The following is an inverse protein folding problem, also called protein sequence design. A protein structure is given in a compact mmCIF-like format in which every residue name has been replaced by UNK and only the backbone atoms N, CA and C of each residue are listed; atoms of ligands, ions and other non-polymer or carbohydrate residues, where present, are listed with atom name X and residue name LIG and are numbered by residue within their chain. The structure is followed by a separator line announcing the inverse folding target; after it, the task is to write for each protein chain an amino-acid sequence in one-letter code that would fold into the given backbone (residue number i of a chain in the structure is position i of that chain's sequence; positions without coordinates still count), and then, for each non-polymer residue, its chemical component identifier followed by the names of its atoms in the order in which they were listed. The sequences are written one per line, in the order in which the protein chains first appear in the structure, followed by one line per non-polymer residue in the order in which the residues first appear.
data_IF_930152420490
#
_entry.id   IF_930152420490
#
_cell.length_a   1.000
_cell.length_b   1.000
_cell.length_c   1.000
_cell.angle_alpha   90.00
_cell.angle_beta   90.00
_cell.angle_gamma   90.00
#
_symmetry.space_group_name_H-M   'P 1'
#
loop_
_entity.id
_entity.type
_entity.pdbx_description
1 polymer ?
#
# COMPACT_ATOMS: atom_id res chain seq x y z
N UNK A 1 17.53 26.81 16.49
CA UNK A 1 16.56 25.72 16.92
C UNK A 1 16.76 24.04 16.61
N UNK A 2 17.06 23.64 17.59
CA UNK A 2 17.05 22.45 17.83
C UNK A 2 16.10 21.27 17.12
N UNK A 3 16.57 20.61 15.51
CA UNK A 3 15.55 19.82 15.47
C UNK A 3 14.58 19.04 15.84
N UNK A 4 13.35 19.15 16.29
CA UNK A 4 12.36 18.56 17.17
C UNK A 4 12.66 16.93 16.92
N UNK A 5 13.36 16.35 17.61
CA UNK A 5 12.96 14.67 17.25
C UNK A 5 11.83 13.96 17.39
N UNK A 6 11.77 13.64 16.15
CA UNK A 6 10.44 12.74 15.80
C UNK A 6 10.10 11.45 16.83
N UNK A 7 8.68 11.86 17.34
CA UNK A 7 8.60 10.49 18.10
C UNK A 7 7.96 9.70 17.28
N UNK A 8 8.33 8.78 16.83
CA UNK A 8 7.83 7.58 15.44
C UNK A 8 6.98 7.13 16.28
N UNK A 9 7.24 6.23 17.60
CA UNK A 9 5.98 5.46 18.02
C UNK A 9 5.01 6.07 18.57
N UNK A 10 4.74 7.14 18.86
CA UNK A 10 3.95 7.75 18.84
C UNK A 10 2.78 8.21 17.30
N UNK A 11 3.56 7.98 16.34
CA UNK A 11 2.60 8.46 15.02
C UNK A 11 2.37 6.79 14.57
N UNK A 12 3.46 5.99 14.77
CA UNK A 12 3.23 4.45 14.96
C UNK A 12 2.18 4.19 15.71
N UNK A 13 1.42 4.33 16.58
CA UNK A 13 0.77 4.23 17.53
C UNK A 13 -0.86 4.56 17.48
N UNK A 14 -0.81 5.91 16.79
CA UNK A 14 -1.85 6.84 16.14
C UNK A 14 -2.38 6.25 14.86
N UNK A 15 -1.52 6.03 13.90
CA UNK A 15 -1.93 5.28 12.96
C UNK A 15 -2.28 3.92 12.98
N UNK A 16 -2.07 3.14 13.68
CA UNK A 16 -3.11 1.83 13.92
C UNK A 16 -4.30 2.28 14.61
N UNK A 17 -4.21 3.05 15.61
CA UNK A 17 -5.50 2.96 16.17
C UNK A 17 -6.28 3.79 15.28
N UNK A 18 -6.31 4.53 14.65
CA UNK A 18 -6.65 5.13 13.12
C UNK A 18 -7.55 3.79 12.55
N UNK A 19 -6.80 3.07 11.81
CA UNK A 19 -7.44 1.41 10.92
C UNK A 19 -7.89 0.73 12.26
N UNK A 20 -7.86 1.13 13.55
CA UNK A 20 -8.80 -0.26 14.16
C UNK A 20 -10.13 0.52 14.29
N UNK A 21 -10.34 1.75 14.68
CA UNK A 21 -11.70 2.86 14.49
C UNK A 21 -12.25 2.76 12.78
N UNK A 22 -11.45 2.72 11.82
CA UNK A 22 -11.83 2.67 10.15
C UNK A 22 -12.50 1.28 10.74
N UNK A 23 -11.80 0.10 10.93
CA UNK A 23 -12.38 -1.86 11.02
C UNK A 23 -13.58 -1.62 11.74
N UNK A 24 -13.37 -1.15 13.13
CA UNK A 24 -14.37 -1.59 13.89
C UNK A 24 -16.14 -1.95 13.76
N UNK A 25 -16.51 -0.76 13.19
CA UNK A 25 -18.38 -1.17 12.65
C UNK A 25 -18.75 -1.99 11.96
N UNK A 26 -17.20 -2.64 11.06
CA UNK A 26 -17.84 -3.51 9.96
C UNK A 26 -17.13 -5.09 10.48
N UNK A 27 -16.47 -4.98 11.76
CA UNK A 27 -16.09 -6.08 12.06
C UNK A 27 -16.29 -6.63 13.52
N UNK A 28 -15.96 -8.04 13.64
CA UNK A 28 -16.66 -8.87 15.19
C UNK A 28 -15.35 -8.18 15.78
N UNK A 29 -15.57 -8.30 17.33
CA UNK A 29 -15.33 -7.83 18.43
C UNK A 29 -13.76 -8.90 18.19
N UNK A 30 -13.97 -10.21 18.09
CA UNK A 30 -12.76 -10.98 17.86
C UNK A 30 -12.15 -10.79 16.92
N UNK A 31 -12.73 -10.54 15.57
CA UNK A 31 -11.66 -10.19 14.27
C UNK A 31 -10.80 -8.76 14.54
N UNK A 32 -11.10 -7.93 15.40
CA UNK A 32 -11.04 -6.77 15.79
C UNK A 32 -9.53 -6.86 16.78
N UNK A 33 -9.49 -8.07 17.37
CA UNK A 33 -8.86 -8.45 18.23
C UNK A 33 -7.49 -8.91 17.75
N UNK A 34 -7.77 -10.09 16.92
CA UNK A 34 -6.73 -10.42 15.95
C UNK A 34 -6.19 -9.76 15.00
N UNK A 35 -6.48 -8.34 14.57
CA UNK A 35 -6.45 -7.53 13.87
C UNK A 35 -5.56 -6.64 14.61
N UNK A 36 -5.66 -6.09 16.26
CA UNK A 36 -4.40 -5.37 17.19
C UNK A 36 -3.82 -6.69 17.28
N UNK A 37 -3.71 -8.09 17.01
CA UNK A 37 -2.54 -8.91 17.71
C UNK A 37 -1.81 -8.91 16.12
N UNK A 38 -1.77 -9.14 14.94
CA UNK A 38 -1.15 -8.73 13.76
C UNK A 38 -0.49 -7.74 13.99
N UNK A 39 -0.63 -6.73 14.36
CA UNK A 39 -0.07 -5.03 14.01
C UNK A 39 0.83 -5.65 15.43
N UNK A 40 0.40 -5.81 16.74
CA UNK A 40 1.78 -6.07 17.39
C UNK A 40 2.82 -6.98 17.13
N UNK A 41 2.16 -7.66 16.30
CA UNK A 41 3.48 -9.52 16.10
C UNK A 41 4.55 -8.10 14.95
N UNK A 42 3.74 -7.58 13.88
CA UNK A 42 4.19 -6.80 12.82
C UNK A 42 5.42 -6.08 13.31
N UNK A 43 4.90 -5.18 14.40
CA UNK A 43 5.91 -4.38 15.09
C UNK A 43 6.91 -4.81 15.94
N UNK A 44 7.20 -5.95 16.61
CA UNK A 44 7.61 -6.71 17.57
C UNK A 44 8.83 -7.35 16.08
N UNK A 45 8.22 -7.79 15.03
CA UNK A 45 9.57 -8.64 13.97
C UNK A 45 9.90 -7.53 13.67
N UNK A 46 9.57 -6.64 13.13
CA UNK A 46 10.37 -4.97 12.51
C UNK A 46 11.23 -4.34 13.09
N UNK A 47 11.36 -4.37 14.60
CA UNK A 47 11.65 -3.49 15.36
C UNK A 47 12.78 -3.14 15.13
N UNK A 48 13.71 -3.87 14.81
CA UNK A 48 15.17 -3.77 14.31
C UNK A 48 15.21 -3.12 12.88
N UNK A 49 14.36 -2.76 12.05
CA UNK A 49 14.86 -2.82 10.72
C UNK A 49 14.27 -0.80 10.36
N UNK A 50 14.92 -0.35 9.52
CA UNK A 50 14.25 0.50 9.22
C UNK A 50 14.21 0.70 7.71
N UNK A 51 13.52 1.63 7.20
CA UNK A 51 13.69 2.15 5.35
C UNK A 51 14.86 2.89 5.19
N UNK A 52 15.05 2.62 3.78
CA UNK A 52 15.77 3.54 3.22
C UNK A 52 15.85 5.04 3.78
N UNK A 53 14.23 5.38 3.95
CA UNK A 53 14.28 6.86 4.51
C UNK A 53 14.44 7.22 5.40
N UNK A 54 15.19 6.12 6.17
CA UNK A 54 15.67 6.22 8.10
C UNK A 54 14.53 5.98 9.18
N UNK A 55 12.99 5.95 8.37
CA UNK A 55 12.22 5.79 8.76
C UNK A 55 11.84 4.25 9.98
N UNK A 56 11.55 4.11 10.75
CA UNK A 56 10.89 2.48 11.72
C UNK A 56 10.53 1.45 10.34
N UNK A 57 10.96 0.05 10.14
CA UNK A 57 10.52 -0.14 8.59
C UNK A 57 8.55 -0.49 8.86
N UNK A 58 7.91 -0.62 10.14
CA UNK A 58 6.94 -1.46 10.50
C UNK A 58 5.80 -0.42 10.31
N UNK A 59 6.03 1.38 9.61
CA UNK A 59 5.28 2.59 8.78
C UNK A 59 4.88 2.05 7.61
N UNK A 60 5.30 0.97 6.96
CA UNK A 60 5.27 0.39 5.78
C UNK A 60 4.14 -0.28 5.60
N UNK A 61 4.19 -1.67 6.75
CA UNK A 61 3.00 -2.72 6.73
C UNK A 61 1.84 -1.89 7.39
N UNK A 62 2.06 -1.07 8.12
CA UNK A 62 0.93 0.15 9.05
C UNK A 62 0.13 0.96 7.58
N UNK A 63 0.70 1.19 7.11
CA UNK A 63 -0.10 2.17 5.77
C UNK A 63 -0.10 1.24 4.93
N UNK A 64 0.05 0.11 4.36
CA UNK A 64 -0.59 -0.87 3.60
C UNK A 64 -1.59 -1.41 4.06
N UNK A 65 -1.91 -1.92 5.51
CA UNK A 65 -2.66 -2.15 6.26
C UNK A 65 -4.25 -1.07 5.92
N UNK A 66 -3.82 0.28 5.84
CA UNK A 66 -4.67 1.42 6.07
C UNK A 66 -5.27 1.28 4.47
N UNK A 67 -5.06 1.14 3.69
CA UNK A 67 -5.32 1.53 2.02
C UNK A 67 -5.80 0.31 1.96
N UNK A 68 -5.68 -0.88 2.63
CA UNK A 68 -6.46 -2.15 2.66
C UNK A 68 -7.73 -1.52 3.45
N UNK A 69 -8.07 -0.77 4.66
CA UNK A 69 -9.09 -0.93 5.34
C UNK A 69 -9.88 0.64 5.02
N UNK A 70 -9.05 1.49 4.79
CA UNK A 70 -9.69 2.92 4.32
C UNK A 70 -10.33 2.89 2.91
N UNK A 71 -9.20 2.66 1.89
CA UNK A 71 -9.44 2.67 0.39
C UNK A 71 -10.01 1.66 -0.30
N UNK A 72 -9.56 0.55 0.24
CA UNK A 72 -10.10 -0.71 -0.65
C UNK A 72 -10.99 -1.38 0.57
N UNK A 73 -11.86 -1.42 1.75
CA UNK A 73 -12.74 -1.52 2.08
C UNK A 73 -12.59 -2.72 3.10
N UNK A 74 -11.50 -3.74 2.82
CA UNK A 74 -11.25 -4.79 2.88
C UNK A 74 -11.83 -5.68 4.33
N UNK A 75 -12.00 -6.93 4.28
CA UNK A 75 -12.14 -7.83 5.86
C UNK A 75 -11.24 -7.46 6.60
N UNK A 76 -11.16 -8.32 7.59
CA UNK A 76 -10.13 -8.34 8.89
C UNK A 76 -9.17 -9.64 8.18
N UNK A 77 -9.07 -10.09 7.55
CA UNK A 77 -8.67 -11.36 7.64
C UNK A 77 -7.24 -10.87 6.41
N UNK A 78 -7.39 -9.83 5.64
CA UNK A 78 -7.23 -8.96 4.62
C UNK A 78 -6.20 -7.95 4.78
N UNK A 79 -6.85 -7.45 6.20
CA UNK A 79 -5.82 -6.41 6.86
C UNK A 79 -5.01 -6.50 7.54
N UNK A 80 -5.09 -7.95 8.23
CA UNK A 80 -4.25 -8.79 9.13
C UNK A 80 -2.87 -9.38 8.33
N UNK A 81 -3.40 -10.16 6.90
CA UNK A 81 -2.21 -9.96 5.75
C UNK A 81 -1.33 -9.14 5.33
N UNK A 82 -2.04 -7.95 5.52
CA UNK A 82 -1.37 -6.56 5.00
C UNK A 82 -0.34 -6.01 6.10
N UNK A 83 -0.61 -6.41 7.23
CA UNK A 83 -0.05 -6.14 8.51
C UNK A 83 1.56 -7.14 8.65
N UNK A 84 0.99 -8.30 7.83
CA UNK A 84 2.06 -9.15 7.49
C UNK A 84 2.79 -10.05 6.98
N UNK A 85 2.64 -9.19 5.78
CA UNK A 85 3.05 -9.84 4.11
C UNK A 85 4.76 -9.83 3.83
N UNK A 86 4.89 -9.23 4.97
CA UNK A 86 6.67 -9.10 4.71
C UNK A 86 7.52 -9.57 6.13
N UNK A 87 6.50 -10.00 7.04
CA UNK A 87 7.10 -10.62 8.18
C UNK A 87 7.58 -12.07 8.03
N UNK A 88 7.00 -12.95 7.28
CA UNK A 88 7.80 -14.15 6.28
C UNK A 88 8.91 -14.37 5.90
N UNK A 89 8.73 -13.11 5.30
CA UNK A 89 10.10 -12.89 4.19
C UNK A 89 11.53 -12.16 4.56
N UNK A 90 11.43 -11.03 5.69
CA UNK A 90 12.12 -10.20 5.87
C UNK A 90 12.31 -10.31 8.06
N UNK A 91 11.74 -12.15 8.07
CA UNK A 91 12.28 -11.39 9.78
C UNK A 91 12.34 -12.99 9.98
N UNK A 92 12.41 -13.71 11.10
CA UNK A 92 12.66 -15.47 11.16
C UNK A 92 11.08 -16.07 11.78
N UNK A 93 9.97 -15.20 11.17
CA UNK A 93 9.05 -16.13 11.56
C UNK A 93 8.29 -16.52 10.31
N UNK A 94 7.76 -17.96 10.67
CA UNK A 94 7.34 -19.08 9.36
C UNK A 94 5.92 -18.69 9.13
N UNK A 95 5.46 -19.56 7.94
CA UNK A 95 4.21 -19.71 7.66
C UNK A 95 3.50 -20.04 8.33
N UNK A 96 3.95 -21.28 9.35
CA UNK A 96 3.56 -22.16 10.43
C UNK A 96 3.14 -21.25 11.97
N UNK A 97 3.76 -20.35 12.01
CA UNK A 97 3.64 -19.60 13.20
C UNK A 97 2.85 -18.28 12.58
N UNK A 98 2.51 -18.11 12.03
CA UNK A 98 1.66 -17.06 11.04
C UNK A 98 -0.32 -18.18 11.62
N UNK A 99 0.03 -19.67 10.75
CA UNK A 99 -0.93 -20.17 10.87
C UNK A 99 -1.07 -20.84 12.09
N UNK A 100 -0.29 -20.69 13.04
CA UNK A 100 -0.98 -21.39 14.84
C UNK A 100 -1.80 -20.29 14.96
N UNK A 101 -1.39 -18.64 14.54
CA UNK A 101 -1.62 -17.49 15.40
C UNK A 101 -2.93 -16.84 14.92
N UNK A 102 -3.05 -17.09 13.34
CA UNK A 102 -3.79 -16.17 13.07
C UNK A 102 -4.99 -16.69 11.79
N UNK A 103 -5.01 -18.77 11.93
CA UNK A 103 -5.30 -19.56 11.16
C UNK A 103 -4.98 -19.84 9.10
N UNK A 104 -5.49 -20.65 8.73
CA UNK A 104 -5.14 -21.42 7.59
C UNK A 104 -5.39 -20.24 6.74
N UNK A 105 -6.58 -19.46 6.72
CA UNK A 105 -6.85 -18.11 5.77
C UNK A 105 -5.50 -16.95 5.81
N UNK A 106 -5.42 -16.53 6.86
CA UNK A 106 -4.85 -15.55 6.94
C UNK A 106 -2.91 -16.20 6.41
N UNK A 107 -2.59 -17.49 6.91
CA UNK A 107 -1.33 -18.11 6.11
C UNK A 107 -1.24 -18.60 5.02
N UNK A 108 -2.31 -18.46 4.46
CA UNK A 108 -2.30 -18.92 2.97
C UNK A 108 -2.38 -17.77 1.90
N UNK A 109 -3.12 -16.33 2.11
CA UNK A 109 -2.50 -15.17 1.95
C UNK A 109 -1.48 -14.90 1.94
N UNK A 110 -1.16 -14.83 3.15
CA UNK A 110 0.74 -14.08 3.35
C UNK A 110 1.44 -14.73 2.35
N UNK A 111 1.14 -16.71 2.54
CA UNK A 111 1.91 -17.60 1.56
C UNK A 111 2.06 -16.98 0.16
N UNK A 112 1.18 -16.77 -0.45
CA UNK A 112 0.60 -16.22 -2.05
C UNK A 112 1.21 -14.89 -1.53
N UNK A 113 1.44 -14.00 -1.03
CA UNK A 113 1.90 -12.69 -0.94
C UNK A 113 3.01 -12.57 -0.76
N UNK A 114 3.50 -13.63 -0.27
CA UNK A 114 5.35 -14.22 -0.06
C UNK A 114 5.89 -14.22 -0.93
N UNK A 115 7.18 -13.37 -1.50
CA UNK A 115 8.14 -13.73 -2.30
C UNK A 115 8.83 -14.99 -2.31
N UNK A 116 9.27 -16.08 -3.02
CA UNK A 116 9.86 -17.44 -3.10
C UNK A 116 11.37 -17.07 -3.44
N UNK A 117 11.88 -17.27 -2.82
CA UNK A 117 13.82 -16.50 -2.76
C UNK A 117 13.93 -17.19 -4.02
N UNK A 118 13.73 -16.64 -5.36
CA UNK A 118 14.22 -17.33 -6.56
C UNK A 118 15.92 -17.06 -6.81
N UNK A 119 17.05 -17.96 -6.98
CA UNK A 119 18.31 -17.20 -7.27
C UNK A 119 18.63 -17.28 -8.64
N UNK A 120 17.81 -16.90 -9.49
CA UNK A 120 17.63 -17.03 -11.08
C UNK A 120 17.42 -15.17 -11.51
N UNK A 121 18.41 -15.02 -12.51
CA UNK A 121 18.81 -13.72 -13.06
C UNK A 121 17.85 -12.59 -13.69
N UNK A 122 18.30 -11.78 -13.64
CA UNK A 122 17.28 -10.42 -13.45
C UNK A 122 16.30 -10.41 -14.15
N UNK A 123 16.19 -10.61 -15.20
CA UNK A 123 15.32 -11.08 -16.30
C UNK A 123 14.40 -11.74 -16.43
N UNK A 124 14.66 -13.33 -15.48
CA UNK A 124 13.82 -14.18 -14.75
C UNK A 124 12.55 -13.57 -13.50
N UNK A 125 13.23 -12.57 -13.16
CA UNK A 125 12.84 -12.10 -11.57
C UNK A 125 11.61 -11.02 -12.09
N UNK A 126 11.27 -10.74 -13.49
CA UNK A 126 10.49 -9.61 -14.10
C UNK A 126 9.41 -10.73 -14.08
N UNK A 127 9.54 -11.79 -15.01
CA UNK A 127 8.61 -12.71 -15.09
C UNK A 127 8.37 -13.81 -14.06
N UNK A 128 9.29 -13.99 -13.29
CA UNK A 128 8.37 -14.52 -11.69
C UNK A 128 7.66 -13.80 -11.21
N UNK A 129 8.04 -12.54 -11.06
CA UNK A 129 6.64 -11.37 -10.30
C UNK A 129 5.40 -11.31 -11.29
N UNK A 130 5.56 -11.57 -12.26
CA UNK A 130 4.28 -11.44 -13.36
C UNK A 130 3.85 -13.08 -12.86
N UNK A 131 4.28 -14.27 -13.21
CA UNK A 131 3.87 -15.46 -13.39
C UNK A 131 3.25 -15.39 -11.79
N UNK A 132 3.87 -14.93 -10.46
CA UNK A 132 3.39 -15.14 -9.38
C UNK A 132 2.16 -14.67 -8.90
N UNK A 133 2.14 -13.13 -9.46
CA UNK A 133 0.90 -12.12 -9.47
C UNK A 133 -0.48 -13.16 -10.22
N UNK A 134 -0.02 -13.45 -11.31
CA UNK A 134 -1.22 -14.83 -12.58
C UNK A 134 -1.30 -15.40 -11.12
N UNK A 135 -0.61 -16.23 -10.82
CA UNK A 135 -1.21 -17.22 -9.38
C UNK A 135 -1.77 -17.02 -8.76
N UNK A 136 -1.24 -16.10 -8.34
CA UNK A 136 -2.18 -14.90 -6.98
C UNK A 136 -4.03 -15.14 -6.93
N UNK A 137 -3.85 -14.68 -8.52
CA UNK A 137 -5.48 -14.60 -9.03
C UNK A 137 -5.90 -16.05 -8.96
N UNK A 138 -5.43 -17.04 -9.02
CA UNK A 138 -6.58 -18.37 -9.71
C UNK A 138 -6.58 -18.63 -8.12
N UNK A 139 -5.54 -18.35 -6.69
CA UNK A 139 -6.06 -19.13 -5.54
C UNK A 139 -6.86 -18.01 -4.79
N UNK A 140 -6.19 -17.02 -4.60
CA UNK A 140 -7.46 -15.85 -3.89
C UNK A 140 -7.20 -14.53 -4.33
N UNK A 141 -8.21 -13.84 -4.79
CA UNK A 141 -8.31 -12.53 -5.11
C UNK A 141 -7.65 -11.40 -4.16
N UNK A 142 -8.23 -11.79 -3.12
CA UNK A 142 -7.39 -10.94 -1.81
C UNK A 142 -5.96 -10.97 -1.81
N UNK A 143 -5.24 -12.15 -2.28
CA UNK A 143 -3.47 -11.49 -2.32
C UNK A 143 -3.43 -10.67 -3.19
N UNK A 144 -4.34 -10.17 -4.33
CA UNK A 144 -3.35 -9.07 -5.13
C UNK A 144 -4.39 -7.56 -4.77
N UNK A 145 -5.28 -7.91 -3.76
CA UNK A 145 -5.54 -6.40 -3.49
C UNK A 145 -4.66 -5.92 -2.71
N UNK A 146 -3.95 -7.18 -1.59
CA UNK A 146 -2.79 -7.30 -0.67
C UNK A 146 -1.99 -6.36 -1.41
N UNK A 147 -1.11 -7.04 -2.59
CA UNK A 147 -0.42 -6.35 -3.60
C UNK A 147 -0.29 -5.11 -4.27
N UNK A 148 -1.46 -4.45 -4.28
CA UNK A 148 -1.51 -3.67 -4.82
C UNK A 148 -1.67 -2.23 -4.00
N UNK A 149 -2.34 -2.51 -2.38
CA UNK A 149 -1.90 -1.90 -1.58
C UNK A 149 -0.37 -1.61 -1.16
N UNK A 150 0.24 -2.65 -1.14
CA UNK A 150 1.52 -2.60 -1.11
C UNK A 150 2.23 -1.86 -2.37
N UNK A 151 2.43 -2.02 -3.67
CA UNK A 151 2.81 -1.06 -4.91
C UNK A 151 2.33 0.23 -4.47
N UNK A 152 1.19 0.61 -4.03
CA UNK A 152 0.52 1.66 -3.86
C UNK A 152 1.35 2.54 -2.76
N UNK A 153 1.23 2.02 -1.87
CA UNK A 153 2.30 3.03 -0.55
C UNK A 153 4.10 2.66 -1.30
N UNK A 154 4.18 1.91 -2.05
CA UNK A 154 5.55 2.00 -2.65
C UNK A 154 5.85 3.46 -3.40
N UNK A 155 4.60 3.24 -4.19
CA UNK A 155 4.76 4.19 -5.86
C UNK A 155 4.63 5.69 -4.34
N UNK A 156 3.64 6.03 -3.35
CA UNK A 156 3.83 7.26 -2.71
C UNK A 156 5.30 7.38 -2.00
N UNK A 157 6.17 6.38 -1.67
CA UNK A 157 7.19 6.55 -1.21
C UNK A 157 8.32 6.48 -2.07
N UNK A 158 8.22 6.30 -3.27
CA UNK A 158 9.07 6.10 -4.22
C UNK A 158 10.37 7.29 -4.27
N UNK A 159 10.03 8.14 -3.92
CA UNK A 159 11.23 9.58 -3.75
C UNK A 159 11.99 9.46 -3.07
N UNK A 160 12.17 8.56 -1.83
CA UNK A 160 13.53 7.81 -1.26
C UNK A 160 14.89 6.72 -1.95
N UNK A 161 14.09 6.62 -3.46
CA UNK A 161 15.20 5.46 -4.09
C UNK A 161 16.02 6.49 -4.93
N UNK A 162 16.94 5.65 -5.63
CA UNK A 162 17.80 5.89 -6.65
C UNK A 162 16.99 6.13 -8.07
N UNK A 163 17.60 7.16 -8.68
CA UNK A 163 16.44 7.17 -9.81
C UNK A 163 16.14 6.23 -10.60
N UNK A 164 17.40 4.97 -10.85
CA UNK A 164 17.44 3.53 -11.56
C UNK A 164 16.52 3.01 -11.17
N UNK A 165 16.52 2.59 -10.06
CA UNK A 165 15.15 1.95 -9.30
C UNK A 165 13.72 2.64 -9.61
N UNK A 166 13.46 3.97 -9.23
CA UNK A 166 12.23 4.83 -9.14
C UNK A 166 11.83 4.57 -11.03
N UNK A 167 12.61 4.75 -11.91
CA UNK A 167 12.39 4.41 -12.94
C UNK A 167 11.47 2.53 -13.38
N UNK A 168 12.87 1.96 -13.00
CA UNK A 168 12.10 0.61 -13.19
C UNK A 168 11.06 0.15 -12.33
N UNK A 169 10.72 0.63 -10.97
CA UNK A 169 9.59 0.25 -9.98
C UNK A 169 8.18 1.10 -11.17
N UNK A 170 8.07 2.39 -11.74
CA UNK A 170 7.17 3.03 -12.28
C UNK A 170 6.77 2.37 -13.41
N UNK A 171 8.41 1.70 -14.23
CA UNK A 171 7.71 0.92 -15.19
C UNK A 171 7.21 -0.08 -15.35
N UNK A 172 7.38 -0.85 -13.99
CA UNK A 172 6.67 -2.23 -13.79
C UNK A 172 5.16 -2.13 -12.87
N UNK A 173 5.17 -0.69 -12.39
CA UNK A 173 3.48 -0.37 -11.96
C UNK A 173 2.41 0.17 -13.24
N UNK A 174 3.17 0.77 -14.07
CA UNK A 174 2.27 1.01 -15.17
C UNK A 174 2.54 -0.18 -16.40
N UNK A 175 2.93 -1.29 -16.31
CA UNK A 175 2.67 -1.99 -17.59
C UNK A 175 1.66 -3.44 -16.73
N UNK A 176 2.09 -3.21 -15.33
CA UNK A 176 1.33 -4.54 -14.63
C UNK A 176 0.38 -4.39 -13.82
N UNK A 177 0.79 -2.79 -12.71
CA UNK A 177 -0.32 -3.25 -11.67
C UNK A 177 -1.63 -2.13 -12.10
N UNK A 178 -1.40 -1.04 -12.93
CA UNK A 178 -2.43 0.07 -13.33
C UNK A 178 -3.40 -0.70 -14.22
N UNK A 179 -3.11 -1.47 -14.83
CA UNK A 179 -3.55 -2.54 -16.00
C UNK A 179 -4.82 -3.68 -14.95
N UNK A 180 -4.28 -4.15 -13.89
CA UNK A 180 -4.61 -5.32 -12.93
C UNK A 180 -5.83 -4.18 -12.11
N UNK A 181 -5.23 -3.05 -11.44
CA UNK A 181 -6.58 -2.56 -10.77
C UNK A 181 -8.08 -1.93 -11.61
N UNK A 182 -7.42 -1.71 -13.14
CA UNK A 182 -8.21 -1.26 -14.35
C UNK A 182 -9.33 -2.34 -14.08
N UNK A 183 -9.23 -3.80 -14.32
CA UNK A 183 -9.91 -4.72 -14.88
C UNK A 183 -10.25 -5.26 -12.98
N UNK A 184 -9.81 -4.98 -12.03
CA UNK A 184 -10.69 -4.99 -10.87
C UNK A 184 -11.90 -3.92 -10.56
N UNK A 185 -11.77 -2.85 -11.56
CA UNK A 185 -12.39 -1.92 -11.12
C UNK A 185 -12.34 -0.75 -10.59
N UNK A 186 -10.58 -1.11 -9.70
CA UNK A 186 -10.21 -0.37 -8.66
C UNK A 186 -9.80 1.20 -9.24
N UNK A 187 -10.71 2.03 -9.97
CA UNK A 187 -10.28 3.42 -10.57
C UNK A 187 -9.39 4.30 -10.08
N UNK A 188 -9.82 4.23 -8.58
CA UNK A 188 -9.14 5.60 -7.76
C UNK A 188 -7.72 5.08 -7.78
N UNK A 189 -7.56 3.43 -7.40
CA UNK A 189 -5.73 3.33 -7.22
C UNK A 189 -5.09 2.97 -8.73
N UNK A 190 -5.97 2.71 -9.81
CA UNK A 190 -5.28 2.66 -10.80
C UNK A 190 -4.92 4.06 -11.77
N UNK A 191 -5.80 5.08 -11.54
CA UNK A 191 -5.44 6.25 -11.71
C UNK A 191 -4.33 6.85 -10.85
N UNK A 192 -4.50 7.02 -9.21
CA UNK A 192 -3.22 7.28 -8.46
C UNK A 192 -1.74 6.25 -8.74
N UNK A 193 -1.93 5.00 -9.53
CA UNK A 193 -0.67 4.06 -10.08
C UNK A 193 -0.27 4.93 -11.19
N UNK A 194 -0.73 5.11 -12.08
CA UNK A 194 -0.78 5.92 -13.42
C UNK A 194 0.08 6.74 -13.33
N UNK A 195 -0.51 7.85 -12.56
CA UNK A 195 0.08 9.55 -12.30
C UNK A 195 1.27 9.05 -11.59
N UNK A 196 1.21 8.72 -10.80
CA UNK A 196 2.55 8.37 -9.91
C UNK A 196 3.84 8.25 -10.83
N UNK A 197 3.51 6.67 -11.90
CA UNK A 197 4.40 6.52 -12.70
C UNK A 197 4.54 7.36 -13.37
N UNK A 198 3.63 8.03 -14.09
CA UNK A 198 3.80 9.20 -15.01
C UNK A 198 5.16 10.22 -14.57
N UNK A 199 4.58 10.78 -13.44
CA UNK A 199 5.58 11.19 -12.28
C UNK A 199 7.19 11.02 -12.83
N UNK A 200 7.47 9.81 -12.37
CA UNK A 200 8.52 9.43 -11.94
C UNK A 200 9.21 8.65 -13.56
N UNK A 201 8.35 8.59 -14.70
CA UNK A 201 9.07 8.00 -15.74
C UNK A 201 9.38 9.59 -16.62
N UNK A 202 8.42 10.50 -16.28
CA UNK A 202 8.64 11.58 -17.54
C UNK A 202 8.05 12.87 -16.86
N UNK A 203 8.97 13.36 -15.76
CA UNK A 203 9.22 14.04 -14.33
C UNK A 203 8.75 15.56 -15.59
N UNK A 204 9.65 15.98 -16.75
CA UNK A 204 9.68 17.23 -17.39
C UNK A 204 8.17 17.50 -17.88
N UNK A 205 7.55 16.55 -18.74
CA UNK A 205 6.03 16.44 -18.95
C UNK A 205 5.20 16.25 -17.91
N UNK A 206 5.51 15.53 -17.01
CA UNK A 206 4.40 15.79 -15.43
C UNK A 206 4.09 16.83 -14.99
N UNK A 207 5.39 17.67 -15.08
CA UNK A 207 5.86 19.27 -14.11
C UNK A 207 4.99 20.36 -15.04
N UNK A 208 5.26 20.21 -16.13
CA UNK A 208 4.35 21.02 -17.37
C UNK A 208 2.95 21.01 -17.28
N UNK A 209 2.85 19.46 -17.53
CA UNK A 209 1.06 19.71 -17.02
C UNK A 209 0.09 20.00 -15.57
N UNK A 210 0.89 19.58 -15.02
CA UNK A 210 0.68 20.11 -13.79
C UNK A 210 0.46 21.63 -13.25
N UNK A 211 1.64 22.50 -13.83
CA UNK A 211 1.33 23.47 -14.10
C UNK A 211 0.31 24.56 -14.96
N UNK A 212 0.02 24.03 -15.93
CA UNK A 212 -1.19 23.99 -16.55
C UNK A 212 -2.46 23.95 -16.16
N UNK A 213 -2.10 22.67 -15.34
CA UNK A 213 -3.86 22.45 -14.60
C UNK A 213 -3.70 23.38 -13.17
N UNK A 214 -2.95 23.60 -12.71
CA UNK A 214 -3.16 24.31 -11.17
C UNK A 214 -3.36 26.22 -12.17
N UNK A 215 -2.94 26.26 -12.56
CA UNK A 215 -3.09 27.92 -13.49
C UNK A 215 -4.37 27.76 -14.08
N UNK A 216 -4.82 26.76 -14.43
CA UNK A 216 -6.14 26.53 -14.81
C UNK A 216 -7.31 26.72 -14.28
N UNK A 217 -7.13 25.80 -13.02
CA UNK A 217 -8.11 25.68 -11.98
C UNK A 217 -8.48 27.30 -11.09
N UNK A 218 -7.03 28.19 -10.28
CA UNK A 218 -7.01 29.13 -10.26
C UNK A 218 -7.73 30.15 -11.22
N UNK A 219 -7.48 30.05 -12.29
CA UNK A 219 -8.86 31.06 -12.89
C UNK A 219 -9.93 30.78 -13.10
N UNK A 220 -10.36 29.82 -12.99
CA UNK A 220 -11.56 29.39 -12.95
C UNK A 220 -12.20 29.29 -11.48
N UNK A 221 -11.51 29.45 -10.45
CA UNK A 221 -11.60 29.36 -8.76
C UNK A 221 -13.06 29.26 -8.18
N UNK A 222 -13.19 31.05 -8.92
CA UNK A 222 -14.55 32.20 -8.60
C UNK A 222 -16.27 31.57 -9.18
N UNK A 223 -15.54 30.80 -10.46
CA UNK A 223 -16.22 30.00 -11.30
C UNK A 223 -16.88 28.84 -10.52
N UNK A 224 -16.19 27.80 -10.07
CA UNK A 224 -16.51 26.61 -9.24
C UNK A 224 -16.84 27.30 -7.97
N UNK A 225 -16.62 28.07 -7.32
CA UNK A 225 -17.11 28.62 -5.97
C UNK A 225 -18.38 28.83 -5.72
N UNK A 226 -19.09 29.59 -6.95
CA UNK A 226 -20.00 29.80 -7.07
C UNK A 226 -21.12 29.01 -7.39
N UNK A 227 -20.47 28.06 -8.31
CA UNK A 227 -21.56 27.05 -8.67
C UNK A 227 -21.72 25.83 -7.56
N UNK A 228 -20.14 26.01 -7.00
CA UNK A 228 -19.98 24.89 -5.48
C UNK A 228 -21.88 25.31 -4.63
N UNK A 229 -21.66 26.57 -4.48
CA UNK A 229 -22.46 26.90 -3.51
C UNK A 229 -23.76 27.08 -4.08
N UNK A 230 -24.31 27.25 -5.18
CA UNK A 230 -25.36 27.24 -5.76
C UNK A 230 -26.33 25.73 -5.66
N UNK A 231 -25.45 24.55 -5.79
CA UNK A 231 -25.67 23.30 -5.59
C UNK A 231 -25.96 23.08 -4.04
N UNK A 232 -25.35 23.63 -3.17
CA UNK A 232 -25.40 23.50 -1.90
C UNK A 232 -26.69 24.28 -1.44
N UNK A 233 -27.16 25.63 -1.79
CA UNK A 233 -28.37 26.15 -1.53
C UNK A 233 -29.80 25.13 -1.94
N UNK A 234 -29.45 24.28 -3.21
CA UNK A 234 -30.75 23.93 -3.92
C UNK A 234 -30.87 22.53 -2.82
N UNK A 235 -29.57 21.80 -2.35
CA UNK A 235 -29.73 20.53 -1.74
C UNK A 235 -30.51 20.75 -0.04
#
# INVERSE_FOLDING_TARGET
MQPQEINYDKIIDERAAHIFEVIEPRTSAEDLARVKDAFALAREAHAPQVRKSGEPYILHPVAVARIAAEELMLDANTVIACFLHDVVEDTPYTIDDIKKRFGDDVASLVRVVTKKASKVYELSKQLDNYKQLLDSLLYDTRAILVKLSDRLHNMRTLTSMKPEKQMKIAGETDYLYSPLANRLGLYNIKTELENLSFRFRCPDEYDEISRQIEAHVERNRSKLETFKNQISEEL
#
